data_IF_578010366344
#
_entry.id   IF_578010366344
#
_cell.length_a   1.000
_cell.length_b   1.000
_cell.length_c   1.000
_cell.angle_alpha   90.00
_cell.angle_beta   90.00
_cell.angle_gamma   90.00
#
_symmetry.space_group_name_H-M   'P 1'
#
loop_
_entity.id
_entity.type
_entity.pdbx_description
1 polymer ?
#
# COMPACT_ATOMS: atom_id res chain seq x y z
N UNK A 1 13.29 15.99 6.88
CA UNK A 1 12.37 15.01 6.92
C UNK A 1 11.89 13.84 7.65
N UNK A 2 10.80 14.32 8.37
CA UNK A 2 10.30 13.19 9.43
C UNK A 2 10.58 12.24 9.33
N UNK A 3 11.00 11.52 10.57
CA UNK A 3 10.75 9.47 10.08
C UNK A 3 9.74 9.14 10.46
N UNK A 4 9.22 8.34 9.91
CA UNK A 4 7.85 7.77 9.76
C UNK A 4 7.82 6.15 10.61
N UNK A 5 9.43 5.18 9.88
CA UNK A 5 9.28 3.98 10.65
C UNK A 5 11.03 4.47 10.37
N UNK A 6 11.30 3.31 11.60
CA UNK A 6 12.57 2.50 11.28
C UNK A 6 12.78 1.28 12.26
N UNK A 7 13.51 0.66 11.42
CA UNK A 7 13.58 -0.70 11.59
C UNK A 7 15.12 -0.85 12.08
N UNK A 8 15.54 -1.33 13.39
CA UNK A 8 16.84 -1.98 13.56
C UNK A 8 17.11 -3.45 13.63
N UNK A 9 17.88 -3.64 13.00
CA UNK A 9 18.26 -5.08 13.18
C UNK A 9 17.61 -5.77 12.88
N UNK A 10 16.55 -5.72 12.34
CA UNK A 10 15.23 -6.65 11.98
C UNK A 10 15.40 -7.84 11.24
N UNK A 11 15.22 -8.87 12.41
CA UNK A 11 14.97 -10.36 11.09
C UNK A 11 13.44 -10.86 11.26
N UNK A 12 13.30 -11.98 10.10
CA UNK A 12 12.18 -12.21 10.56
C UNK A 12 12.17 -13.55 9.76
N UNK A 13 11.85 -14.58 10.65
CA UNK A 13 11.75 -16.22 10.79
C UNK A 13 10.37 -16.56 9.59
N UNK A 14 10.54 -17.44 8.85
CA UNK A 14 9.07 -17.87 8.68
C UNK A 14 9.72 -19.64 8.96
N UNK A 15 9.03 -20.58 9.21
CA UNK A 15 8.80 -22.07 9.16
C UNK A 15 10.72 -22.19 9.32
N UNK A 16 11.28 -22.04 10.36
CA UNK A 16 12.61 -21.82 10.84
C UNK A 16 13.32 -20.80 9.58
N UNK A 17 13.20 -20.58 8.74
CA UNK A 17 14.32 -19.87 7.98
C UNK A 17 14.33 -18.42 8.16
N UNK A 18 15.53 -17.70 8.26
CA UNK A 18 15.51 -16.47 8.09
C UNK A 18 15.18 -15.75 6.59
N UNK A 19 14.40 -15.23 6.40
CA UNK A 19 14.06 -14.43 5.27
C UNK A 19 14.92 -12.80 5.74
N UNK A 20 15.51 -12.46 6.13
CA UNK A 20 15.67 -11.05 6.24
C UNK A 20 16.81 -10.77 7.47
N UNK A 21 17.16 -9.66 7.54
CA UNK A 21 17.86 -9.38 8.40
C UNK A 21 18.61 -7.66 7.52
N UNK A 22 17.64 -6.95 8.40
CA UNK A 22 17.86 -5.30 7.72
C UNK A 22 18.43 -4.66 8.84
N UNK A 23 18.57 -2.94 8.57
CA UNK A 23 18.28 -1.89 9.60
C UNK A 23 17.55 -0.86 7.93
N UNK A 24 16.39 0.09 8.30
CA UNK A 24 15.68 1.04 7.49
C UNK A 24 14.84 1.86 8.16
N UNK A 25 15.29 3.06 7.76
CA UNK A 25 14.63 4.69 7.91
C UNK A 25 13.62 4.76 6.67
N UNK A 26 12.09 4.94 7.07
CA UNK A 26 11.91 5.41 5.86
C UNK A 26 10.99 6.86 6.12
N UNK A 27 11.22 7.93 5.69
CA UNK A 27 10.84 9.16 5.54
C UNK A 27 9.68 9.50 5.33
N UNK A 28 8.76 10.63 5.39
CA UNK A 28 7.80 11.52 5.05
C UNK A 28 8.79 11.86 3.53
N UNK A 29 7.80 11.14 2.45
CA UNK A 29 8.01 11.74 0.77
C UNK A 29 8.86 10.70 0.29
N UNK A 30 9.54 9.85 1.16
CA UNK A 30 10.32 8.36 0.61
C UNK A 30 9.42 7.87 -0.70
N UNK A 31 10.46 7.83 -1.49
CA UNK A 31 9.64 6.34 -2.73
C UNK A 31 10.51 5.17 -2.84
N UNK A 32 9.98 4.18 -2.06
CA UNK A 32 10.59 2.87 -2.54
C UNK A 32 10.11 1.67 -3.07
N UNK A 33 11.00 1.68 -4.14
CA UNK A 33 10.61 0.00 -4.67
C UNK A 33 11.71 -1.13 -4.14
N UNK A 34 10.76 -2.36 -3.59
CA UNK A 34 10.85 -3.39 -3.08
C UNK A 34 10.96 -4.37 -4.31
N UNK A 35 12.38 -4.53 -4.79
CA UNK A 35 12.65 -5.51 -5.70
C UNK A 35 13.73 -6.93 -5.12
N UNK A 36 12.99 -8.21 -6.10
CA UNK A 36 13.40 -9.34 -5.19
C UNK A 36 12.33 -10.33 -5.94
N UNK A 37 13.35 -11.51 -6.30
CA UNK A 37 13.08 -12.94 -6.88
C UNK A 37 11.23 -13.24 -6.26
N UNK A 38 10.51 -14.02 -7.31
CA UNK A 38 9.64 -14.51 -6.73
C UNK A 38 9.52 -15.59 -5.44
N UNK A 39 8.48 -14.89 -4.46
CA UNK A 39 9.03 -16.09 -3.25
C UNK A 39 9.95 -15.51 -2.33
N UNK A 40 10.43 -14.15 -2.63
CA UNK A 40 11.44 -13.58 -1.91
C UNK A 40 11.06 -12.68 -0.54
N UNK A 41 9.94 -13.12 -0.44
CA UNK A 41 8.97 -12.73 0.74
C UNK A 41 8.95 -10.71 0.39
N UNK A 42 8.70 -10.65 -0.63
CA UNK A 42 8.17 -8.78 -0.89
C UNK A 42 7.00 -8.79 -0.22
N UNK A 43 6.01 -9.53 -0.84
CA UNK A 43 4.43 -9.22 0.18
C UNK A 43 4.84 -8.91 2.12
N UNK A 44 5.40 -10.01 2.21
CA UNK A 44 5.45 -10.01 3.83
C UNK A 44 6.35 -9.18 4.34
N UNK A 45 6.99 -8.54 3.64
CA UNK A 45 8.41 -6.94 3.85
C UNK A 45 7.14 -6.12 4.21
N UNK A 46 5.78 -5.97 3.13
CA UNK A 46 5.09 -4.78 3.16
C UNK A 46 3.80 -5.03 4.09
N UNK A 47 3.17 -6.51 4.57
CA UNK A 47 2.72 -6.06 5.43
C UNK A 47 3.83 -5.81 7.42
N UNK A 48 4.99 -6.64 7.52
CA UNK A 48 5.70 -5.11 8.23
C UNK A 48 5.75 -3.98 8.06
N UNK A 49 6.01 -3.19 7.30
CA UNK A 49 5.84 -1.99 6.64
C UNK A 49 4.41 -1.44 7.19
N UNK A 50 3.15 -2.39 6.70
CA UNK A 50 1.97 -2.21 7.47
C UNK A 50 1.67 -2.34 8.74
N UNK A 51 3.39 -2.78 9.56
CA UNK A 51 2.55 -3.38 10.92
C UNK A 51 1.48 -3.87 10.79
N UNK A 52 1.33 -5.37 10.14
CA UNK A 52 0.39 -6.34 10.09
C UNK A 52 1.01 -7.17 10.89
N UNK A 53 2.12 -7.36 10.58
CA UNK A 53 3.45 -8.71 11.62
C UNK A 53 4.16 -8.00 12.00
N UNK A 54 4.83 -8.07 12.74
CA UNK A 54 5.98 -8.08 14.31
C UNK A 54 7.24 -8.64 13.32
N UNK A 55 8.36 -8.43 13.63
CA UNK A 55 9.48 -8.95 13.23
C UNK A 55 9.74 -10.31 14.11
N UNK A 56 10.70 -11.19 14.27
CA UNK A 56 11.00 -12.07 15.23
C UNK A 56 12.20 -11.67 15.71
N UNK A 57 13.52 -10.94 15.75
CA UNK A 57 13.88 -9.73 16.22
C UNK A 57 14.31 -8.47 16.14
N UNK A 58 14.96 -7.66 16.54
CA UNK A 58 15.46 -6.57 16.05
C UNK A 58 14.43 -5.56 16.91
N UNK A 59 14.12 -4.30 16.23
CA UNK A 59 13.18 -3.00 17.22
C UNK A 59 12.83 -2.31 16.39
N UNK A 60 11.69 -1.78 16.13
CA UNK A 60 10.67 -1.22 15.24
C UNK A 60 10.31 0.27 15.84
N UNK A 61 10.21 1.50 15.19
CA UNK A 61 9.87 3.03 15.89
C UNK A 61 9.18 2.79 14.79
N UNK A 62 7.79 3.88 15.23
CA UNK A 62 6.87 4.52 14.64
C UNK A 62 7.05 6.22 15.14
N UNK A 63 7.45 6.88 14.36
CA UNK A 63 7.28 8.29 14.68
C UNK A 63 8.76 8.81 16.06
N UNK A 64 9.36 7.69 15.91
CA UNK A 64 10.35 7.84 16.72
C UNK A 64 10.55 7.19 18.47
N UNK A 65 9.16 6.46 18.08
CA UNK A 65 8.62 6.00 19.30
C UNK A 65 8.52 4.12 18.95
N UNK A 66 9.35 3.45 19.88
CA UNK A 66 9.83 2.06 19.81
C UNK A 66 8.07 1.75 19.78
N UNK A 67 7.88 0.77 18.90
CA UNK A 67 6.77 -0.31 19.11
C UNK A 67 7.43 -1.52 19.84
N UNK A 68 5.90 -2.01 20.75
CA UNK A 68 6.05 -2.52 21.63
C UNK A 68 3.93 -3.60 21.29
N UNK A 69 4.14 -4.69 21.96
CA UNK A 69 3.16 -5.19 21.78
C UNK A 69 2.05 -4.51 22.36
N UNK A 70 1.88 -3.60 23.24
CA UNK A 70 1.22 -2.95 24.35
C UNK A 70 0.74 -1.77 23.22
N UNK A 71 0.68 -1.24 22.30
CA UNK A 71 0.52 0.29 21.93
C UNK A 71 -0.46 0.05 20.76
N UNK A 72 -1.19 -0.91 20.33
CA UNK A 72 -2.28 -0.97 19.56
C UNK A 72 -2.91 0.42 18.80
N UNK A 73 -3.01 1.13 19.74
CA UNK A 73 -4.05 2.42 19.48
C UNK A 73 -2.96 3.26 18.55
N UNK A 74 -1.78 3.74 18.57
CA UNK A 74 -0.26 4.00 17.85
C UNK A 74 -0.39 3.67 16.08
N UNK A 75 -0.64 2.25 16.16
CA UNK A 75 -0.90 1.36 15.03
C UNK A 75 -1.93 1.97 14.30
N UNK A 76 -2.84 1.64 14.53
CA UNK A 76 -4.55 1.88 14.71
C UNK A 76 -4.20 3.39 13.95
N UNK A 77 -4.00 4.36 14.43
CA UNK A 77 -3.80 5.81 13.85
C UNK A 77 -3.00 5.18 12.88
N UNK A 78 -1.33 5.10 12.87
CA UNK A 78 -0.81 4.80 11.69
C UNK A 78 -1.49 3.89 10.36
N UNK A 79 -2.16 2.82 10.64
CA UNK A 79 -2.89 2.25 9.35
C UNK A 79 -3.98 3.09 8.48
N UNK A 80 -4.88 4.10 9.42
CA UNK A 80 -5.61 5.18 9.22
C UNK A 80 -5.04 6.18 7.80
N UNK A 81 -4.02 6.11 8.26
CA UNK A 81 -2.91 6.75 6.95
C UNK A 81 -2.55 6.26 6.14
N UNK A 82 -2.66 4.96 6.21
CA UNK A 82 -2.32 4.15 5.17
C UNK A 82 -2.90 4.04 4.13
N UNK A 83 -2.77 4.10 2.38
CA UNK A 83 -3.80 3.25 1.53
C UNK A 83 -2.80 2.08 1.50
N UNK A 84 -3.39 0.89 1.18
CA UNK A 84 -2.95 -0.42 0.95
C UNK A 84 -3.98 -1.12 -0.51
N UNK A 85 -2.92 -1.06 -0.97
CA UNK A 85 -3.09 -2.38 -2.64
C UNK A 85 -2.14 -3.45 -2.36
N UNK A 86 -3.04 -4.62 -2.36
CA UNK A 86 -2.88 -5.98 -2.29
C UNK A 86 -3.36 -6.90 -3.19
N UNK A 87 -2.06 -7.82 -3.00
CA UNK A 87 -2.59 -9.02 -4.68
C UNK A 87 -3.65 -9.16 -4.05
N UNK A 88 -4.05 -10.06 -3.34
CA UNK A 88 -5.58 -10.68 -1.90
C UNK A 88 -6.09 -9.14 -2.40
N UNK A 89 -7.34 -9.13 -3.00
CA UNK A 89 -8.06 -8.08 -3.33
C UNK A 89 -9.00 -7.35 -1.69
N UNK A 90 -9.11 -8.70 -0.92
CA UNK A 90 -9.61 -8.38 0.61
C UNK A 90 -11.17 -7.40 0.06
N UNK A 91 -11.52 -7.60 -1.06
CA UNK A 91 -13.02 -7.02 -1.27
C UNK A 91 -14.17 -7.51 -0.52
N UNK A 92 -15.37 -7.14 -0.04
CA UNK A 92 -16.53 -7.60 0.76
C UNK A 92 -17.28 -8.12 -0.73
N UNK A 93 -17.28 -9.38 -1.12
CA UNK A 93 -17.68 -9.88 -2.08
C UNK A 93 -19.35 -9.63 -2.05
N UNK A 94 -19.84 -9.36 -1.56
CA UNK A 94 -21.37 -8.91 -1.18
C UNK A 94 -21.50 -7.60 -1.36
N UNK A 95 -20.94 -6.80 -1.33
CA UNK A 95 -20.89 -5.02 -1.81
C UNK A 95 -20.23 -4.67 -2.99
N UNK A 96 -21.44 -3.69 -3.62
CA UNK A 96 -21.22 -3.17 -4.44
C UNK A 96 -19.32 -2.40 -4.94
N UNK A 97 -19.93 -2.24 -6.50
CA UNK A 97 -18.26 -1.01 -6.38
C UNK A 97 -17.92 -0.12 -5.68
N UNK A 98 -18.85 0.88 -5.77
CA UNK A 98 -19.38 1.73 -5.05
C UNK A 98 -19.59 1.62 -3.27
N UNK A 99 -20.14 0.77 -2.35
CA UNK A 99 -19.90 0.19 -1.21
C UNK A 99 -18.79 -0.06 -0.83
N UNK A 100 -17.86 -0.87 -1.40
CA UNK A 100 -16.64 -1.33 -1.72
C UNK A 100 -15.33 0.08 -0.85
N UNK A 101 -15.74 0.82 -1.43
CA UNK A 101 -15.39 2.45 -1.79
C UNK A 101 -15.56 2.79 -0.31
N UNK A 102 -17.28 3.08 -0.36
CA UNK A 102 -17.59 4.09 0.42
C UNK A 102 -16.97 3.21 2.09
N UNK A 103 -16.97 1.87 2.24
CA UNK A 103 -16.98 1.59 3.59
C UNK A 103 -15.48 1.98 4.36
N UNK A 104 -14.72 2.16 3.28
CA UNK A 104 -13.46 3.14 3.00
C UNK A 104 -13.08 4.38 3.69
N UNK A 105 -14.46 5.04 3.08
CA UNK A 105 -14.52 6.42 3.08
C UNK A 105 -15.04 6.57 4.51
N UNK A 106 -15.94 6.16 5.91
CA UNK A 106 -16.05 6.15 6.63
C UNK A 106 -15.21 5.82 7.93
N UNK A 107 -14.13 5.40 7.75
CA UNK A 107 -12.78 4.86 8.35
C UNK A 107 -12.77 6.62 9.15
N UNK A 108 -12.78 7.85 8.02
CA UNK A 108 -12.26 8.99 8.38
C UNK A 108 -13.21 9.49 8.96
N UNK A 109 -14.18 9.73 9.24
CA UNK A 109 -15.29 10.47 10.02
C UNK A 109 -16.30 11.79 9.45
N UNK A 110 -15.79 11.97 8.28
CA UNK A 110 -15.82 13.60 7.00
C UNK A 110 -17.24 12.99 6.35
N UNK A 111 -18.56 12.81 6.23
CA UNK A 111 -19.28 12.66 5.59
C UNK A 111 -19.34 13.38 4.48
N UNK A 112 -19.14 14.61 4.57
CA UNK A 112 -20.06 15.60 3.99
C UNK A 112 -19.53 15.63 1.98
N UNK A 113 -18.23 15.03 2.02
CA UNK A 113 -17.66 15.20 0.75
C UNK A 113 -17.34 14.00 0.34
N UNK A 114 -17.66 12.74 0.74
CA UNK A 114 -17.19 11.36 -0.12
C UNK A 114 -17.91 11.14 -1.12
N UNK A 115 -19.06 11.69 -1.21
CA UNK A 115 -19.90 11.22 -2.71
C UNK A 115 -18.93 12.00 -3.82
N UNK A 116 -19.33 12.79 -4.27
CA UNK A 116 -18.40 14.13 -5.17
C UNK A 116 -17.17 13.10 -5.23
N UNK A 117 -16.75 12.89 -3.81
CA UNK A 117 -14.92 11.88 -4.16
C UNK A 117 -15.01 10.31 -4.57
N UNK A 118 -15.68 9.75 -4.14
CA UNK A 118 -16.03 8.37 -4.52
C UNK A 118 -16.36 8.62 -6.24
N UNK A 119 -17.34 9.83 -6.91
CA UNK A 119 -17.76 9.50 -7.95
C UNK A 119 -16.84 9.89 -8.91
N UNK A 120 -15.56 11.06 -8.54
CA UNK A 120 -14.31 11.51 -9.45
C UNK A 120 -13.57 10.05 -9.25
N UNK A 121 -12.98 9.21 -8.39
CA UNK A 121 -12.17 8.25 -8.59
C UNK A 121 -12.92 7.02 -9.47
N UNK A 122 -14.28 6.81 -9.20
CA UNK A 122 -15.16 6.17 -10.33
C UNK A 122 -14.71 6.51 -11.56
N UNK A 123 -14.80 7.69 -12.06
CA UNK A 123 -14.61 8.29 -13.16
C UNK A 123 -13.12 8.07 -13.68
N UNK A 124 -12.08 8.42 -12.85
CA UNK A 124 -10.71 8.03 -13.05
C UNK A 124 -9.99 6.72 -13.37
N UNK A 125 -10.78 5.48 -12.33
CA UNK A 125 -10.58 3.99 -12.55
C UNK A 125 -11.54 3.32 -13.32
N UNK A 126 -12.42 4.46 -14.49
CA UNK A 126 -13.34 3.49 -15.56
C UNK A 126 -13.91 3.11 -14.60
N UNK A 127 -14.57 2.97 -13.84
CA UNK A 127 -15.57 2.33 -12.70
C UNK A 127 -16.68 2.45 -12.49
N UNK A 128 -17.27 3.56 -12.80
CA UNK A 128 -18.66 4.48 -13.12
C UNK A 128 -19.80 3.79 -13.12
N UNK A 129 -19.81 2.81 -14.53
CA UNK A 129 -20.74 2.49 -15.59
C UNK A 129 -20.95 0.79 -14.30
N UNK A 130 -20.29 0.24 -13.70
CA UNK A 130 -20.21 -0.41 -12.91
C UNK A 130 -20.10 -0.48 -11.18
N UNK A 131 -20.63 0.59 -11.27
CA UNK A 131 -20.43 1.06 -9.73
C UNK A 131 -21.45 0.25 -8.92
N UNK A 132 -22.77 -0.07 -9.77
CA UNK A 132 -23.86 -0.60 -9.16
C UNK A 132 -23.58 -2.54 -8.98
N UNK A 133 -22.30 -3.02 -9.54
CA UNK A 133 -22.48 -3.97 -9.75
C UNK A 133 -21.47 -4.93 -8.26
N UNK A 134 -21.93 -6.00 -8.32
CA UNK A 134 -21.45 -7.06 -7.00
C UNK A 134 -20.00 -7.22 -7.53
N UNK A 135 -18.74 -7.17 -6.42
CA UNK A 135 -17.51 -7.32 -6.90
C UNK A 135 -17.26 -8.90 -7.26
N UNK A 136 -17.98 -9.66 -6.43
CA UNK A 136 -17.73 -10.91 -7.14
C UNK A 136 -17.66 -10.82 -8.65
N UNK A 137 -19.06 -10.52 -9.40
CA UNK A 137 -18.99 -11.16 -10.87
C UNK A 137 -17.98 -10.14 -11.51
N UNK A 138 -16.85 -9.27 -10.75
CA UNK A 138 -16.73 -8.41 -11.73
C UNK A 138 -15.30 -9.41 -11.89
N UNK A 139 -14.24 -8.92 -13.33
CA UNK A 139 -13.05 -9.28 -13.58
C UNK A 139 -11.69 -8.87 -12.81
N UNK A 140 -10.87 -9.73 -13.01
CA UNK A 140 -9.34 -9.39 -11.59
C UNK A 140 -9.28 -7.60 -12.26
N UNK A 141 -9.15 -7.41 -13.75
CA UNK A 141 -8.80 -5.94 -13.85
C UNK A 141 -9.85 -5.52 -13.32
N UNK A 142 -11.28 -5.38 -12.91
CA UNK A 142 -12.36 -4.63 -12.60
C UNK A 142 -11.88 -4.37 -11.18
N UNK A 143 -11.51 -5.75 -10.14
CA UNK A 143 -11.28 -5.51 -9.24
C UNK A 143 -10.07 -5.27 -8.68
N UNK A 144 -9.11 -5.08 -9.19
CA UNK A 144 -7.77 -4.43 -8.77
C UNK A 144 -8.04 -2.87 -8.59
N UNK A 145 -9.09 -2.38 -9.95
CA UNK A 145 -9.30 -0.94 -9.78
C UNK A 145 -10.12 -0.44 -8.96
N UNK A 146 -11.02 -1.30 -8.29
CA UNK A 146 -11.42 -1.11 -7.10
C UNK A 146 -10.86 -1.15 -5.75
N UNK A 147 -9.84 -1.48 -5.38
CA UNK A 147 -8.55 -1.94 -4.96
C UNK A 147 -8.29 -0.51 -4.83
N UNK A 148 -7.48 -0.32 -5.67
CA UNK A 148 -6.73 1.12 -5.96
C UNK A 148 -7.86 2.08 -5.51
N UNK A 149 -8.97 2.14 -6.12
CA UNK A 149 -10.05 3.56 -5.45
C UNK A 149 -10.22 3.00 -4.41
N UNK A 150 -10.39 2.18 -3.40
CA UNK A 150 -10.35 2.15 -1.81
C UNK A 150 -9.44 2.62 -1.19
N UNK A 151 -8.07 2.14 -2.05
CA UNK A 151 -6.55 2.35 -0.87
C UNK A 151 -6.88 4.61 -0.76
N UNK A 152 -7.14 4.54 -2.44
CA UNK A 152 -6.67 5.98 -2.51
C UNK A 152 -7.98 7.24 -1.86
N UNK A 153 -9.23 6.79 -1.54
CA UNK A 153 -10.47 7.46 -1.55
C UNK A 153 -10.08 8.71 0.01
N UNK A 154 -9.00 8.00 0.97
CA UNK A 154 -8.82 9.11 1.83
C UNK A 154 -7.69 9.80 1.60
N UNK A 155 -7.10 10.00 0.68
CA UNK A 155 -5.93 10.96 0.52
C UNK A 155 -5.17 10.22 1.16
N UNK A 156 -3.91 8.76 1.18
CA UNK A 156 -3.21 8.32 2.42
C UNK A 156 -1.37 9.35 2.29
N UNK A 157 -1.38 9.68 3.41
CA UNK A 157 0.01 10.15 3.08
C UNK A 157 1.18 8.29 2.95
N UNK A 158 0.46 7.69 3.24
CA UNK A 158 1.62 6.53 2.95
C UNK A 158 0.70 5.53 2.21
N UNK A 159 1.15 5.11 1.29
CA UNK A 159 1.12 4.21 0.08
C UNK A 159 1.80 2.95 0.46
N UNK A 160 1.17 1.78 0.10
CA UNK A 160 1.86 0.65 0.13
C UNK A 160 1.32 -0.39 -0.31
N UNK A 161 1.91 -0.74 -1.55
CA UNK A 161 1.47 -1.66 -2.56
C UNK A 161 1.97 -2.83 -3.37
N UNK A 162 1.18 -3.84 -3.69
CA UNK A 162 2.23 -4.76 -4.07
C UNK A 162 1.75 -5.72 -5.50
N UNK A 163 2.22 -5.16 -6.36
CA UNK A 163 2.24 -5.21 -7.70
C UNK A 163 0.76 -4.49 -8.31
N UNK A 164 0.84 -3.39 -8.38
CA UNK A 164 -0.65 -2.41 -7.77
C UNK A 164 -1.68 -2.97 -9.71
N UNK A 165 0.27 -2.43 -10.02
CA UNK A 165 -0.08 -2.71 -11.96
C UNK A 165 -0.41 -3.97 -12.45
N UNK A 166 -0.37 -5.13 -11.84
CA UNK A 166 -1.14 -6.31 -11.94
C UNK A 166 -2.37 -6.42 -12.42
N UNK A 167 -2.98 -6.78 -13.39
CA UNK A 167 -4.61 -7.14 -14.50
C UNK A 167 -5.14 -5.90 -14.50
N UNK A 168 -3.85 -4.72 -14.62
CA UNK A 168 -4.46 -3.90 -15.46
C UNK A 168 -3.82 -3.47 -16.69
N UNK A 169 -4.92 -2.84 -18.10
CA UNK A 169 -4.44 -2.32 -19.21
C UNK A 169 -2.96 -1.03 -18.90
N UNK A 170 -2.52 -1.32 -20.19
CA UNK A 170 -1.17 -0.48 -20.25
C UNK A 170 -1.69 0.80 -20.42
N UNK A 171 -2.78 1.14 -20.90
CA UNK A 171 -3.29 2.74 -20.47
C UNK A 171 -3.82 2.83 -18.84
N UNK A 172 -4.32 2.18 -17.88
CA UNK A 172 -4.75 2.56 -16.80
C UNK A 172 -3.03 1.92 -16.04
N UNK A 173 -2.66 1.13 -16.14
CA UNK A 173 -0.97 1.14 -15.67
C UNK A 173 -0.20 2.89 -15.58
N UNK A 174 -0.35 3.20 -16.89
CA UNK A 174 0.59 4.63 -17.48
C UNK A 174 -0.04 5.85 -16.12
N UNK A 175 -1.78 5.64 -15.89
CA UNK A 175 -2.67 6.28 -14.99
C UNK A 175 -1.83 6.06 -13.77
N UNK A 176 -2.04 5.34 -13.71
CA UNK A 176 -1.46 4.89 -12.16
C UNK A 176 -0.21 5.19 -11.59
N UNK A 177 0.92 4.88 -12.86
CA UNK A 177 2.22 5.43 -11.94
C UNK A 177 2.24 6.36 -12.10
N UNK A 178 1.59 7.11 -12.97
CA UNK A 178 1.76 8.83 -12.97
C UNK A 178 0.98 9.56 -11.74
N UNK A 179 0.07 8.87 -11.32
CA UNK A 179 -0.90 9.14 -10.15
C UNK A 179 0.07 8.86 -9.14
N UNK A 180 0.84 7.98 -8.73
CA UNK A 180 1.79 7.81 -7.44
C UNK A 180 2.78 8.47 -7.54
N UNK A 181 3.52 8.87 -8.38
CA UNK A 181 4.45 9.56 -8.34
C UNK A 181 3.80 11.20 -7.92
N UNK A 182 3.13 11.79 -8.88
CA UNK A 182 2.65 13.10 -8.51
C UNK A 182 1.92 12.79 -6.77
N UNK A 183 1.34 12.08 -6.59
CA UNK A 183 1.26 11.99 -4.57
C UNK A 183 2.59 11.98 -4.21
N UNK A 184 3.25 11.03 -4.49
CA UNK A 184 5.04 11.43 -3.98
C UNK A 184 5.36 12.72 -4.25
N UNK A 185 5.19 13.30 -5.00
CA UNK A 185 5.42 14.61 -5.45
C UNK A 185 5.06 16.12 -4.43
N UNK A 186 3.62 15.64 -3.97
CA UNK A 186 3.02 15.98 -3.12
C UNK A 186 3.14 15.74 -2.02
N UNK A 187 4.07 14.87 -1.40
CA UNK A 187 4.62 14.40 -0.30
C UNK A 187 3.89 13.25 0.36
N UNK A 188 3.28 12.74 -0.02
CA UNK A 188 3.01 10.98 -0.04
C UNK A 188 4.37 10.14 -0.06
N UNK A 189 4.55 9.21 0.83
CA UNK A 189 5.21 8.40 1.50
C UNK A 189 4.77 7.07 0.32
N UNK A 190 5.57 6.11 -0.79
CA UNK A 190 4.91 5.31 -1.18
C UNK A 190 6.40 4.26 -1.14
N UNK A 191 5.61 3.01 -0.77
CA UNK A 191 6.64 1.86 -1.22
C UNK A 191 6.07 0.63 -1.21
N UNK A 192 6.32 -0.38 -2.61
CA UNK A 192 5.94 -0.85 -3.78
C UNK A 192 6.22 -1.83 -3.83
N UNK A 193 5.94 -2.90 -4.20
CA UNK A 193 6.79 -3.85 -5.24
C UNK A 193 6.23 -3.39 -6.73
N UNK A 194 7.05 -3.78 -7.64
CA UNK A 194 6.32 -3.60 -9.03
C UNK A 194 7.89 -4.39 -9.82
N UNK A 195 6.66 -4.84 -10.90
CA UNK A 195 7.60 -5.72 -12.21
C UNK A 195 7.95 -4.90 -13.35
N UNK A 196 7.69 -3.35 -13.25
CA UNK A 196 7.11 -2.33 -13.86
C UNK A 196 7.50 -1.22 -13.41
N UNK A 197 8.82 -1.29 -12.66
CA UNK A 197 9.15 0.23 -12.06
C UNK A 197 10.15 0.66 -13.00
N UNK A 198 10.34 0.06 -14.34
CA UNK A 198 11.18 1.65 -15.26
C UNK A 198 9.86 2.09 -16.13
N UNK A 199 8.97 2.12 -15.81
CA UNK A 199 7.76 2.85 -16.22
C UNK A 199 8.14 4.64 -15.41
N UNK A 200 8.50 4.15 -14.10
CA UNK A 200 8.37 5.51 -13.13
C UNK A 200 10.04 6.58 -13.91
N UNK A 201 9.67 7.45 -14.01
CA UNK A 201 10.48 8.59 -14.16
C UNK A 201 10.85 9.44 -12.98
N UNK A 202 10.51 9.37 -11.89
CA UNK A 202 10.59 9.86 -10.42
C UNK A 202 11.85 9.12 -10.07
N UNK A 203 12.46 9.59 -9.29
CA UNK A 203 13.73 9.10 -8.29
C UNK A 203 13.19 8.04 -7.17
N UNK A 204 13.17 7.01 -7.08
CA UNK A 204 12.93 6.25 -6.06
C UNK A 204 14.46 5.51 -5.23
N UNK A 205 14.14 5.04 -4.51
CA UNK A 205 14.80 4.18 -3.52
C UNK A 205 14.56 2.44 -3.58
N UNK A 206 15.61 1.86 -3.97
CA UNK A 206 15.39 0.30 -4.17
C UNK A 206 15.84 -0.53 -2.94
N UNK A 207 15.14 -1.64 -2.33
CA UNK A 207 14.97 -2.59 -1.53
C UNK A 207 15.16 -3.95 -2.24
N UNK A 208 16.70 -4.59 -2.38
CA UNK A 208 16.68 -5.96 -3.57
C UNK A 208 16.44 -6.98 -2.30
N UNK A 209 15.63 -7.73 -2.19
CA UNK A 209 15.65 -9.05 -1.13
C UNK A 209 16.16 -9.58 -1.93
N UNK A 210 17.16 -10.18 -1.08
CA UNK A 210 18.10 -11.66 -1.39
C UNK A 210 19.34 -11.40 -1.34
N UNK A 211 20.26 -10.17 -1.52
CA UNK A 211 21.11 -9.83 -1.27
C UNK A 211 21.46 -10.38 0.43
N UNK A 212 22.65 -10.31 0.55
CA UNK A 212 22.49 -10.56 1.98
C UNK A 212 23.46 -9.73 2.83
N UNK A 213 23.06 -8.20 2.78
CA UNK A 213 23.68 -6.98 3.17
C UNK A 213 23.03 -6.03 2.73
N UNK A 214 21.91 -5.70 3.49
CA UNK A 214 21.12 -4.20 3.65
C UNK A 214 21.94 -3.50 4.85
#
# INVERSE_FOLDING_TARGET
>A
MSEILRFENISLNVEKKNLFNFSLTINAGDFFIVNGKNAAGKSLLLKLFFLKILPSNGKMFLYGKRITENQKVNILEYRKKVGVILQNDYLIPFFSVYQNIEIASEIQSKKKHFKKRIDEILDWLDLKQISSELVNKLSNGEKQRVVIARALINNPKIIIADQPENYLDEVIKKKLFFLLESLNKLGATIIMTSNKHNMLTSTYKIINLGDSKW
#
